data_IF_842319826430
#
_entry.id   IF_842319826430
#
_cell.length_a   1.000
_cell.length_b   1.000
_cell.length_c   1.000
_cell.angle_alpha   90.00
_cell.angle_beta   90.00
_cell.angle_gamma   90.00
#
_symmetry.space_group_name_H-M   'P 1'
#
loop_
_entity.id
_entity.type
_entity.pdbx_description
1 polymer ?
#
# COMPACT_ATOMS: atom_id res chain seq x y z
N UNK A 1 4.93 49.06 -21.75
CA UNK A 1 6.10 48.46 -20.33
C UNK A 1 5.57 47.76 -19.13
N UNK A 2 4.36 47.79 -18.96
CA UNK A 2 3.65 47.54 -17.62
C UNK A 2 3.21 46.19 -17.81
N UNK A 3 3.52 45.11 -18.96
CA UNK A 3 2.73 43.71 -18.97
C UNK A 3 3.79 42.70 -18.22
N UNK A 4 5.11 43.46 -18.80
CA UNK A 4 6.38 42.53 -17.67
C UNK A 4 6.09 42.05 -16.58
N UNK A 5 5.88 42.83 -15.87
CA UNK A 5 5.95 42.84 -14.07
C UNK A 5 4.94 42.12 -13.73
N UNK A 6 3.77 41.46 -14.77
CA UNK A 6 2.40 40.69 -14.07
C UNK A 6 2.57 39.23 -14.23
N UNK A 7 3.27 39.08 -14.87
CA UNK A 7 3.64 37.96 -15.05
C UNK A 7 4.35 37.04 -14.21
N UNK A 8 5.30 37.61 -13.72
CA UNK A 8 6.58 36.41 -12.91
C UNK A 8 5.94 36.44 -11.35
N UNK A 9 4.70 37.11 -10.65
CA UNK A 9 4.26 36.66 -9.81
C UNK A 9 3.42 35.10 -9.90
N UNK A 10 2.54 35.21 -11.15
CA UNK A 10 1.48 34.14 -11.54
C UNK A 10 2.17 33.18 -12.01
N UNK A 11 3.78 32.73 -12.37
CA UNK A 11 4.70 31.67 -13.05
C UNK A 11 5.21 31.49 -11.50
N UNK A 12 5.45 32.47 -10.28
CA UNK A 12 6.34 32.07 -9.16
C UNK A 12 4.82 31.19 -8.22
N UNK A 13 3.80 31.82 -8.66
CA UNK A 13 2.30 30.73 -7.89
C UNK A 13 2.60 29.41 -8.47
N UNK A 14 2.67 29.22 -10.12
CA UNK A 14 2.08 28.02 -10.13
C UNK A 14 3.41 27.11 -10.31
N UNK A 15 4.55 27.69 -9.97
CA UNK A 15 5.73 26.98 -9.66
C UNK A 15 6.13 26.72 -8.31
N UNK A 16 5.02 27.36 -7.54
CA UNK A 16 5.10 26.81 -6.40
C UNK A 16 3.54 25.93 -5.74
N UNK A 17 2.74 25.87 -6.48
CA UNK A 17 1.53 25.42 -6.47
C UNK A 17 2.32 23.70 -6.95
N UNK A 18 2.81 23.30 -8.04
CA UNK A 18 3.33 22.42 -8.68
C UNK A 18 4.67 21.84 -7.31
N UNK A 19 5.37 22.55 -6.63
CA UNK A 19 6.19 22.00 -5.47
C UNK A 19 5.45 21.84 -4.47
N UNK A 20 4.47 22.01 -3.93
CA UNK A 20 3.40 21.66 -3.28
C UNK A 20 2.35 20.05 -3.41
N UNK A 21 2.25 20.07 -4.40
CA UNK A 21 1.61 19.10 -4.94
C UNK A 21 2.01 17.11 -5.10
N UNK A 22 3.75 17.43 -5.11
CA UNK A 22 4.70 16.11 -5.15
C UNK A 22 4.81 16.20 -3.31
N UNK A 23 3.87 15.48 -2.48
CA UNK A 23 4.24 15.07 -1.53
C UNK A 23 4.92 13.69 -2.05
N UNK A 24 6.16 13.19 -1.76
CA UNK A 24 6.42 11.57 -1.72
C UNK A 24 6.25 11.11 -1.15
N UNK A 25 6.02 10.24 -1.43
CA UNK A 25 5.38 8.84 -1.18
C UNK A 25 6.00 8.01 -0.71
N UNK A 26 6.85 7.97 0.38
CA UNK A 26 7.98 7.20 0.80
C UNK A 26 7.47 5.42 1.05
N UNK A 27 8.36 4.83 0.54
CA UNK A 27 7.96 3.54 1.04
C UNK A 27 8.20 3.40 2.35
N UNK A 28 7.39 2.47 3.00
CA UNK A 28 7.27 2.55 4.53
C UNK A 28 6.85 0.55 5.31
N UNK A 29 7.34 0.02 6.07
CA UNK A 29 6.72 -1.29 6.60
C UNK A 29 5.54 -0.59 7.72
N UNK A 30 4.96 -1.84 7.11
CA UNK A 30 3.47 -1.66 8.19
C UNK A 30 3.49 -3.03 9.14
N UNK A 31 3.28 -2.89 10.85
CA UNK A 31 2.72 -3.68 11.36
C UNK A 31 1.35 -3.99 12.18
N UNK A 32 0.97 -4.72 12.58
CA UNK A 32 -0.40 -4.86 13.17
C UNK A 32 -0.58 -4.28 14.26
N UNK A 33 -0.92 -3.29 15.26
CA UNK A 33 -1.25 -2.94 16.58
C UNK A 33 -0.82 -3.64 17.29
N UNK A 34 -0.08 -3.17 18.05
CA UNK A 34 0.11 -3.70 19.38
C UNK A 34 1.02 -4.68 19.01
N UNK A 35 2.11 -5.68 18.21
CA UNK A 35 2.15 -6.82 17.52
C UNK A 35 3.85 -6.24 17.71
N UNK A 36 4.79 -5.55 17.96
CA UNK A 36 6.48 -5.34 17.68
C UNK A 36 7.03 -6.54 17.77
N UNK A 37 7.69 -6.52 16.56
CA UNK A 37 8.67 -7.43 16.06
C UNK A 37 8.14 -7.99 14.93
N UNK A 38 7.10 -7.53 14.25
CA UNK A 38 6.66 -8.73 13.18
C UNK A 38 5.78 -7.44 12.03
N UNK A 39 6.16 -7.74 10.93
CA UNK A 39 5.72 -6.66 9.59
C UNK A 39 4.88 -7.42 8.60
N UNK A 40 4.16 -6.85 8.08
CA UNK A 40 3.66 -7.19 6.61
C UNK A 40 4.58 -7.69 5.72
N UNK A 41 4.69 -8.64 4.97
CA UNK A 41 5.14 -9.29 4.44
C UNK A 41 4.66 -10.22 3.00
N UNK A 42 5.49 -10.39 1.97
CA UNK A 42 5.13 -10.75 0.49
C UNK A 42 5.58 -12.48 0.82
N UNK A 43 4.93 -13.24 0.64
CA UNK A 43 5.52 -14.60 1.10
C UNK A 43 5.95 -14.98 -0.30
N UNK A 44 7.12 -15.58 -0.42
CA UNK A 44 8.11 -16.53 -1.29
C UNK A 44 9.63 -15.55 -1.68
N UNK A 45 10.02 -15.77 -2.28
CA UNK A 45 11.10 -15.00 -2.57
C UNK A 45 11.81 -14.05 -3.03
N UNK A 46 12.73 -13.43 -2.85
CA UNK A 46 13.38 -12.80 -3.55
C UNK A 46 13.34 -12.80 -5.01
N UNK A 47 12.92 -11.54 -6.12
CA UNK A 47 13.02 -11.91 -7.39
C UNK A 47 12.35 -12.79 -8.31
N UNK A 48 11.27 -13.63 -7.65
CA UNK A 48 10.37 -14.18 -8.10
C UNK A 48 8.95 -13.35 -8.58
N UNK A 49 8.31 -14.14 -9.66
CA UNK A 49 7.20 -13.31 -9.98
C UNK A 49 6.28 -12.68 -8.61
N UNK A 50 5.59 -11.48 -8.68
CA UNK A 50 4.67 -11.17 -7.23
C UNK A 50 2.98 -11.90 -7.36
N UNK A 51 3.03 -12.26 -9.18
CA UNK A 51 1.46 -12.67 -9.32
C UNK A 51 1.47 -13.24 -8.45
N UNK A 52 0.03 -13.45 -7.06
CA UNK A 52 -0.69 -14.50 -6.34
C UNK A 52 0.33 -15.06 -5.65
N UNK A 53 1.28 -14.14 -4.46
CA UNK A 53 1.90 -14.76 -3.64
C UNK A 53 0.71 -14.08 -2.56
N UNK A 54 1.05 -14.85 -1.07
CA UNK A 54 -0.20 -14.47 -0.11
C UNK A 54 0.36 -13.48 0.63
N UNK A 55 0.24 -12.74 1.01
CA UNK A 55 1.06 -11.56 2.25
C UNK A 55 0.95 -12.52 3.55
N UNK A 56 1.71 -12.69 4.20
CA UNK A 56 2.21 -12.96 6.05
C UNK A 56 2.25 -11.70 6.83
N UNK A 57 2.45 -12.36 7.84
CA UNK A 57 3.25 -11.54 8.59
C UNK A 57 4.68 -12.27 8.98
N UNK A 58 5.68 -11.60 9.31
CA UNK A 58 7.16 -12.52 9.19
C UNK A 58 7.97 -11.17 10.36
N UNK A 59 8.99 -11.93 10.94
CA UNK A 59 9.84 -10.83 11.76
C UNK A 59 10.60 -9.54 11.39
N UNK A 60 10.50 -8.69 11.79
CA UNK A 60 11.26 -7.37 11.30
C UNK A 60 12.59 -7.85 10.60
N UNK A 61 13.51 -7.13 9.38
CA UNK A 61 14.41 -7.24 8.98
C UNK A 61 14.74 -8.79 8.34
N UNK A 62 13.90 -9.98 8.48
CA UNK A 62 14.22 -10.93 7.75
C UNK A 62 13.91 -11.29 6.03
N UNK A 63 12.81 -10.08 5.39
CA UNK A 63 12.56 -9.98 3.88
C UNK A 63 12.70 -9.08 3.58
N UNK A 64 14.03 -8.21 3.54
CA UNK A 64 14.43 -6.93 3.05
C UNK A 64 12.80 -6.63 1.94
N UNK A 65 13.20 -6.10 0.73
CA UNK A 65 12.00 -5.34 0.27
C UNK A 65 10.65 -6.11 0.00
N UNK A 66 10.44 -6.84 0.48
CA UNK A 66 9.80 -7.90 0.58
C UNK A 66 8.29 -7.55 1.69
N UNK A 67 8.95 -6.85 2.43
CA UNK A 67 8.02 -5.64 3.88
C UNK A 67 7.95 -4.17 3.21
N UNK A 68 8.00 -3.93 2.03
CA UNK A 68 8.18 -2.34 2.07
C UNK A 68 7.06 -2.45 0.87
N UNK A 69 6.14 -1.26 1.36
CA UNK A 69 4.88 -0.92 0.37
C UNK A 69 5.03 0.52 0.24
N UNK A 70 3.71 0.88 -0.30
CA UNK A 70 3.47 2.77 -0.99
C UNK A 70 1.96 2.46 -1.03
N UNK A 71 1.00 3.50 -0.46
CA UNK A 71 -0.33 3.67 -0.11
C UNK A 71 0.14 4.89 -1.05
N UNK A 72 -1.10 4.88 -2.13
CA UNK A 72 -1.16 6.00 -2.80
C UNK A 72 -1.41 5.43 -4.04
N UNK A 73 -2.02 6.98 -5.02
CA UNK A 73 -2.33 6.60 -6.34
C UNK A 73 -1.28 5.89 -7.30
N UNK A 74 -2.21 5.60 -8.40
CA UNK A 74 -0.77 5.32 -10.23
C UNK A 74 -1.55 5.58 -10.88
N UNK A 75 -0.89 6.16 -11.83
CA UNK A 75 -1.45 6.70 -13.53
C UNK A 75 -1.74 5.75 -14.05
N UNK A 76 -3.10 6.01 -14.77
CA UNK A 76 -3.95 4.89 -15.27
C UNK A 76 -4.71 4.54 -14.52
N UNK A 77 -5.00 4.67 -13.59
CA UNK A 77 -5.77 3.69 -12.53
C UNK A 77 -6.70 5.45 -11.21
N UNK A 78 -7.74 4.51 -11.34
CA UNK A 78 -8.48 5.43 -10.66
C UNK A 78 -8.47 5.06 -8.55
N UNK A 79 -8.21 5.82 -7.86
CA UNK A 79 -8.42 5.61 -6.44
C UNK A 79 -6.39 5.67 -6.24
N UNK A 80 -6.92 5.16 -4.57
CA UNK A 80 -5.63 4.41 -4.10
C UNK A 80 -5.29 3.01 -4.26
N UNK A 81 -3.69 2.79 -3.54
CA UNK A 81 -3.59 1.34 -3.85
C UNK A 81 -2.43 1.18 -3.03
N UNK A 82 -2.15 0.08 -2.40
CA UNK A 82 -1.12 -0.22 -1.37
C UNK A 82 0.07 -1.14 -2.59
N UNK A 83 1.03 -0.44 -2.91
CA UNK A 83 1.42 -0.88 -3.86
C UNK A 83 2.68 -1.78 -3.45
N UNK A 84 3.72 -2.52 -4.48
CA UNK A 84 5.08 -3.28 -3.99
C UNK A 84 6.06 -2.15 -3.99
N UNK A 85 6.78 -1.21 -3.17
CA UNK A 85 7.84 -0.35 -3.69
C UNK A 85 8.88 -0.61 -4.78
N UNK A 86 9.35 -2.46 -4.75
CA UNK A 86 10.35 -2.66 -5.60
C UNK A 86 9.58 -2.89 -7.12
N UNK A 87 8.18 -2.94 -6.90
CA UNK A 87 6.94 -2.78 -7.93
C UNK A 87 5.76 -2.31 -8.29
N UNK A 88 5.66 -1.31 -8.73
CA UNK A 88 4.60 -0.64 -8.37
C UNK A 88 3.32 -1.06 -9.07
N UNK A 89 3.64 -1.86 -10.02
CA UNK A 89 2.94 -2.24 -11.11
C UNK A 89 1.79 -3.52 -10.32
N UNK A 90 2.29 -4.09 -9.10
CA UNK A 90 1.38 -4.75 -8.29
C UNK A 90 1.41 -3.89 -6.71
N UNK A 91 -0.06 -4.58 -6.61
CA UNK A 91 -0.53 -3.79 -5.02
C UNK A 91 -0.99 -5.07 -4.57
N UNK A 92 -1.48 -4.90 -3.11
CA UNK A 92 -2.14 -5.80 -2.10
C UNK A 92 -3.66 -5.74 -2.82
N UNK A 93 -3.91 -7.11 -3.30
CA UNK A 93 -5.34 -7.29 -3.48
C UNK A 93 -5.96 -8.21 -2.89
N UNK A 94 -7.34 -8.76 -2.85
CA UNK A 94 -8.57 -9.61 -2.03
C UNK A 94 -8.58 -10.92 -3.51
N UNK A 95 -8.13 -11.62 -2.64
CA UNK A 95 -8.39 -12.88 -3.58
C UNK A 95 -9.59 -13.22 -3.27
N UNK A 96 -10.47 -14.24 -4.31
CA UNK A 96 -11.55 -15.02 -4.06
C UNK A 96 -11.38 -15.63 -3.29
N UNK A 97 -10.83 -16.94 -3.34
CA UNK A 97 -10.77 -17.95 -2.63
C UNK A 97 -10.08 -17.15 -0.73
N UNK A 98 -11.31 -17.09 0.03
CA UNK A 98 -11.54 -16.80 1.04
C UNK A 98 -11.06 -15.24 1.45
N UNK A 99 -10.87 -14.53 0.31
CA UNK A 99 -10.60 -13.16 1.16
C UNK A 99 -9.00 -12.74 0.97
N UNK A 100 -8.18 -14.07 1.14
CA UNK A 100 -6.69 -13.94 1.62
C UNK A 100 -6.28 -12.40 0.75
N UNK A 101 -5.15 -11.76 1.32
CA UNK A 101 -4.64 -10.88 0.99
C UNK A 101 -3.47 -11.45 -0.20
N UNK A 102 -3.41 -11.02 -1.22
CA UNK A 102 -2.28 -11.52 -2.23
C UNK A 102 -1.55 -10.45 -2.55
N UNK A 103 -0.64 -10.69 -3.62
CA UNK A 103 -0.13 -9.67 -4.38
C UNK A 103 -0.85 -9.98 -6.24
N UNK A 104 -1.42 -9.11 -6.67
CA UNK A 104 -2.04 -9.14 -8.10
C UNK A 104 -1.54 -8.00 -9.03
N UNK A 105 -1.31 -8.19 -10.09
CA UNK A 105 -0.85 -6.78 -11.37
C UNK A 105 -2.40 -6.07 -11.24
N UNK A 106 -2.00 -4.27 -11.22
CA UNK A 106 -3.10 -3.86 -11.60
C UNK A 106 -3.96 -3.55 -12.84
N UNK A 107 -3.26 -4.39 -13.63
CA UNK A 107 -4.07 -4.43 -15.12
C UNK A 107 -5.11 -5.14 -15.17
N UNK A 108 -4.84 -5.96 -14.16
CA UNK A 108 -5.96 -7.14 -14.27
C UNK A 108 -6.94 -7.12 -13.05
N UNK A 109 -6.20 -6.70 -11.82
CA UNK A 109 -6.96 -7.14 -10.45
C UNK A 109 -7.17 -5.38 -9.45
N UNK A 110 -6.98 -4.22 -10.68
CA UNK A 110 -7.21 -2.77 -10.10
C UNK A 110 -8.95 -2.95 -8.96
N UNK A 111 -9.79 -3.18 -9.05
CA UNK A 111 -10.91 -3.43 -8.54
C UNK A 111 -10.95 -4.30 -7.13
N UNK A 112 -10.52 -5.20 -6.89
CA UNK A 112 -10.45 -5.64 -6.32
C UNK A 112 -8.98 -5.49 -4.96
N UNK A 113 -8.07 -4.48 -5.72
CA UNK A 113 -6.70 -3.95 -5.32
C UNK A 113 -6.86 -2.56 -4.68
N UNK A 114 -8.30 -2.27 -5.44
CA UNK A 114 -8.16 -0.04 -4.79
C UNK A 114 -8.94 0.35 -3.32
N UNK A 115 -8.31 0.80 -3.02
CA UNK A 115 -8.98 1.13 -1.79
C UNK A 115 -9.73 2.27 -1.15
N UNK A 116 -10.20 2.61 -0.49
CA UNK A 116 -11.67 3.23 -0.21
C UNK A 116 -11.01 5.01 -0.51
N UNK A 117 -9.66 5.01 0.94
CA UNK A 117 -9.04 6.26 0.72
C UNK A 117 -7.33 5.79 0.84
N UNK A 118 -6.71 7.08 1.67
CA UNK A 118 -5.07 6.67 1.41
C UNK A 118 -4.87 6.41 2.83
N UNK A 119 -5.60 6.09 4.05
CA UNK A 119 -4.94 5.41 4.98
C UNK A 119 -4.16 4.83 5.19
N UNK A 120 -3.22 4.86 5.97
CA UNK A 120 -1.75 4.39 6.15
C UNK A 120 -2.00 3.03 7.47
N UNK A 121 -3.17 3.31 8.57
CA UNK A 121 -3.84 2.91 9.66
C UNK A 121 -4.93 1.53 9.07
N UNK A 122 -5.87 2.03 8.96
CA UNK A 122 -6.73 1.53 8.63
C UNK A 122 -7.14 1.12 6.98
N UNK A 123 -6.51 0.39 6.61
CA UNK A 123 -6.48 -0.45 5.13
C UNK A 123 -7.85 -0.75 4.68
N UNK A 124 -8.65 -0.53 3.77
CA UNK A 124 -10.20 -0.42 3.20
C UNK A 124 -9.89 -0.68 1.90
N UNK A 125 -10.94 -1.61 1.69
CA UNK A 125 -11.28 -2.13 0.25
C UNK A 125 -12.17 -1.02 -0.33
N UNK A 126 -12.20 -0.78 -1.33
CA UNK A 126 -13.75 0.60 -2.01
C UNK A 126 -14.63 -0.20 -2.20
N UNK A 127 -14.45 -1.53 -2.98
CA UNK A 127 -15.69 -2.18 -2.96
C UNK A 127 -16.07 -2.63 -2.30
N UNK A 128 -15.59 -3.86 -1.69
CA UNK A 128 -16.32 -4.92 -0.65
C UNK A 128 -16.25 -4.04 0.72
N UNK A 129 -15.82 -3.19 1.07
CA UNK A 129 -15.40 -2.29 2.59
C UNK A 129 -14.70 -3.05 3.61
N UNK A 130 -14.34 -4.25 3.08
CA UNK A 130 -13.51 -4.89 4.25
C UNK A 130 -11.96 -4.53 4.11
N UNK A 131 -11.44 -5.17 5.43
CA UNK A 131 -10.39 -4.31 6.35
C UNK A 131 -9.75 -5.21 6.18
N UNK A 132 -8.25 -5.00 5.84
CA UNK A 132 -6.42 -5.68 5.88
C UNK A 132 -6.67 -6.11 7.14
N UNK A 133 -6.45 -7.22 7.63
CA UNK A 133 -6.90 -7.83 8.65
C UNK A 133 -6.14 -9.26 9.50
N UNK A 134 -4.81 -8.99 10.03
CA UNK A 134 -4.24 -10.14 10.58
C UNK A 134 -4.28 -11.20 11.13
N UNK A 135 -4.66 -12.01 11.20
CA UNK A 135 -5.00 -13.43 11.75
C UNK A 135 -4.42 -13.44 13.12
N UNK A 136 -5.06 -13.87 14.11
CA UNK A 136 -4.66 -13.79 15.56
C UNK A 136 -4.61 -15.73 16.01
N UNK A 137 -3.20 -15.98 16.53
CA UNK A 137 -2.47 -15.28 17.17
C UNK A 137 -1.50 -14.86 16.31
N UNK A 138 -0.81 -13.65 16.08
CA UNK A 138 0.11 -13.10 15.36
C UNK A 138 1.51 -14.01 15.87
N UNK A 139 1.82 -14.75 14.81
CA UNK A 139 3.80 -15.44 14.90
C UNK A 139 4.05 -15.48 13.37
N UNK A 140 5.50 -15.80 13.23
CA UNK A 140 5.91 -16.15 11.83
C UNK A 140 4.51 -17.24 11.30
N UNK A 141 4.85 -16.29 9.74
CA UNK A 141 3.84 -16.88 8.78
C UNK A 141 2.20 -16.82 8.88
N UNK A 142 2.15 -15.74 9.80
CA UNK A 142 0.31 -15.75 10.39
C UNK A 142 -0.18 -14.95 8.41
N UNK A 143 -1.60 -15.50 8.80
CA UNK A 143 -1.94 -14.78 7.07
C UNK A 143 -2.68 -13.65 7.51
N UNK A 144 -3.04 -13.14 6.48
CA UNK A 144 -3.39 -11.50 5.99
C UNK A 144 -4.54 -12.00 5.29
N UNK A 145 -5.57 -11.28 5.63
CA UNK A 145 -6.63 -11.39 4.60
C UNK A 145 -7.45 -9.88 4.52
N UNK A 146 -8.34 -9.76 3.84
CA UNK A 146 -9.11 -8.82 3.57
C UNK A 146 -10.96 -9.33 4.22
N UNK A 147 -11.23 -9.00 5.42
CA UNK A 147 -12.31 -9.18 6.38
C UNK A 147 -12.10 -10.48 8.10
N UNK A 148 -13.11 -10.59 7.88
CA UNK A 148 -12.79 -11.46 9.25
C UNK A 148 -12.74 -11.01 10.63
N UNK A 149 -12.41 -11.24 11.14
CA UNK A 149 -11.59 -11.30 12.82
C UNK A 149 -10.54 -11.40 12.97
N UNK A 150 -9.82 -10.15 13.59
CA UNK A 150 -8.26 -9.94 13.82
C UNK A 150 -8.06 -8.62 14.21
N UNK A 151 -6.67 -8.16 13.97
CA UNK A 151 -6.23 -7.33 13.93
C UNK A 151 -6.13 -6.14 13.22
N UNK A 152 -6.92 -5.31 12.40
CA UNK A 152 -6.91 -4.77 11.33
C UNK A 152 -6.60 -3.13 11.49
N UNK A 153 -6.14 -2.66 12.23
CA UNK A 153 -5.31 -1.60 12.60
C UNK A 153 -3.94 -1.62 12.63
N UNK A 154 -3.09 -1.10 11.66
CA UNK A 154 -1.73 -1.22 10.96
C UNK A 154 -0.84 0.10 11.60
N UNK A 155 0.21 0.17 11.91
CA UNK A 155 0.85 1.05 12.08
C UNK A 155 2.41 0.81 11.20
N UNK A 156 1.88 2.64 10.73
CA UNK A 156 3.45 2.56 9.89
C UNK A 156 4.37 2.27 10.57
N UNK A 157 5.71 1.65 9.85
CA UNK A 157 7.35 2.02 10.43
C UNK A 157 8.26 1.87 9.74
N UNK A 158 9.13 3.09 9.64
CA UNK A 158 10.36 3.43 9.00
C UNK A 158 11.18 2.23 8.94
#
# INVERSE_FOLDING_TARGET
MSTMKKRIPMFLLALAMMVAMAVPTFAASYRPNAQFGYLLNINGSTGSAYQGRALNLMKTDTMGTDQNFIIGTRKGYTGYYMMVTANVNYAVNRSDNGGRAIIWPLSTGSADSRLADNSESVIRLYTSRELLTAREPVGDWSTVYFGGSGISVWVRVH
#
